data_IF_697328961485
#
_entry.id   IF_697328961485
#
_cell.length_a   1.000
_cell.length_b   1.000
_cell.length_c   1.000
_cell.angle_alpha   90.00
_cell.angle_beta   90.00
_cell.angle_gamma   90.00
#
_symmetry.space_group_name_H-M   'P 1'
#
loop_
_entity.id
_entity.type
_entity.pdbx_description
1 polymer ?
#
# COMPACT_ATOMS: atom_id res chain seq x y z
N UNK A 1 -9.43 11.71 6.49
CA UNK A 1 -8.34 12.07 8.01
C UNK A 1 -7.58 10.76 8.65
N UNK A 2 -8.69 9.61 8.07
CA UNK A 2 -7.99 8.25 8.88
C UNK A 2 -6.76 7.66 8.03
N UNK A 3 -6.70 7.82 6.09
CA UNK A 3 -6.20 7.14 5.49
C UNK A 3 -4.59 7.68 5.75
N UNK A 4 -4.29 8.91 5.96
CA UNK A 4 -3.24 8.91 6.09
C UNK A 4 -2.29 8.60 7.38
N UNK A 5 -3.16 8.49 8.22
CA UNK A 5 -2.47 7.66 9.57
C UNK A 5 -2.22 6.42 9.29
N UNK A 6 -3.34 5.33 8.32
CA UNK A 6 -2.88 3.73 7.90
C UNK A 6 -1.70 3.93 6.82
N UNK A 7 -1.47 4.58 5.95
CA UNK A 7 -0.59 4.57 4.98
C UNK A 7 0.51 4.51 5.76
N UNK A 8 0.85 5.60 6.68
CA UNK A 8 1.81 6.48 7.56
C UNK A 8 2.37 5.51 8.55
N UNK A 9 1.88 3.88 8.74
CA UNK A 9 2.43 2.91 9.20
C UNK A 9 3.22 2.31 8.65
N UNK A 10 2.96 2.02 6.76
CA UNK A 10 3.28 1.38 6.10
C UNK A 10 5.10 1.85 5.43
N UNK A 11 4.59 3.16 5.32
CA UNK A 11 5.57 4.17 5.08
C UNK A 11 7.28 4.11 6.19
N UNK A 12 6.82 3.72 7.28
CA UNK A 12 7.77 3.75 8.09
C UNK A 12 8.55 2.40 8.43
N UNK A 13 7.81 1.24 8.07
CA UNK A 13 8.15 0.30 8.56
C UNK A 13 9.41 -0.49 7.12
N UNK A 14 9.68 -1.72 7.66
CA UNK A 14 10.59 -2.37 6.75
C UNK A 14 10.51 -3.93 6.73
N UNK A 15 9.70 -4.36 5.62
CA UNK A 15 9.55 -5.43 5.26
C UNK A 15 10.44 -6.53 4.88
N UNK A 16 10.71 -7.37 5.91
CA UNK A 16 11.59 -8.71 5.18
C UNK A 16 11.27 -9.52 4.12
N UNK A 17 10.23 -8.89 3.37
CA UNK A 17 9.84 -9.90 2.05
C UNK A 17 8.15 -9.00 1.65
N UNK A 18 8.07 -9.32 0.53
CA UNK A 18 6.81 -9.10 0.05
C UNK A 18 5.39 -9.38 0.52
N UNK A 19 5.38 -10.99 1.13
CA UNK A 19 4.74 -11.31 1.76
C UNK A 19 4.36 -10.77 3.58
N UNK A 20 5.26 -10.22 3.89
CA UNK A 20 5.11 -9.43 5.03
C UNK A 20 4.45 -8.17 5.29
N UNK A 21 4.76 -7.19 4.06
CA UNK A 21 3.92 -6.00 3.41
C UNK A 21 2.94 -6.99 3.15
N UNK A 22 2.31 -7.87 2.01
CA UNK A 22 0.98 -8.21 2.05
C UNK A 22 -0.02 -8.52 3.34
N UNK A 23 0.61 -9.04 4.24
CA UNK A 23 -0.06 -9.09 5.72
C UNK A 23 -0.59 -7.70 5.87
N UNK A 24 0.10 -7.01 6.28
CA UNK A 24 -0.20 -5.49 6.52
C UNK A 24 -0.69 -4.97 5.91
N UNK A 25 -0.72 -4.78 4.43
CA UNK A 25 -1.68 -4.39 3.88
C UNK A 25 -3.19 -4.99 3.69
N UNK A 26 -3.47 -6.14 3.94
CA UNK A 26 -4.70 -6.91 4.16
C UNK A 26 -5.09 -6.73 5.49
N UNK A 27 -4.40 -6.46 6.84
CA UNK A 27 -4.47 -6.00 8.08
C UNK A 27 -5.22 -4.53 8.05
N UNK A 28 -4.87 -3.66 7.19
CA UNK A 28 -5.16 -2.46 7.30
C UNK A 28 -6.19 -2.49 6.35
N UNK A 29 -6.81 -3.33 5.99
CA UNK A 29 -8.07 -3.64 4.77
C UNK A 29 -7.53 -3.24 3.24
N UNK A 30 -6.51 -2.78 2.66
CA UNK A 30 -6.42 -3.06 1.48
C UNK A 30 -6.32 -3.90 0.81
N UNK A 31 -7.04 -4.17 -0.49
CA UNK A 31 -6.29 -5.53 -1.33
C UNK A 31 -5.47 -5.28 -2.35
N UNK A 32 -4.54 -6.41 -2.65
CA UNK A 32 -3.52 -6.18 -3.53
C UNK A 32 -4.10 -6.30 -4.61
N UNK A 33 -3.81 -5.38 -5.80
CA UNK A 33 -4.66 -5.77 -7.31
C UNK A 33 -3.25 -6.29 -8.13
N UNK A 34 -2.00 -4.96 -7.56
CA UNK A 34 -0.59 -5.36 -8.71
C UNK A 34 0.23 -5.08 -7.28
N UNK A 35 1.05 -6.17 -7.77
CA UNK A 35 2.55 -5.69 -7.43
C UNK A 35 3.55 -6.33 -8.18
N UNK A 36 4.22 -5.26 -8.04
CA UNK A 36 6.00 -5.27 -8.81
C UNK A 36 6.86 -5.50 -8.20
N UNK A 37 8.10 -5.35 -8.69
CA UNK A 37 9.28 -5.41 -8.26
C UNK A 37 9.63 -3.77 -7.87
N UNK A 38 9.08 -3.01 -8.05
CA UNK A 38 9.66 -1.34 -7.66
C UNK A 38 7.88 -0.51 -7.16
N UNK A 39 6.95 -1.15 -7.20
CA UNK A 39 5.01 -0.70 -7.18
C UNK A 39 4.72 -1.65 -6.76
N UNK A 40 3.68 -1.30 -5.90
CA UNK A 40 2.46 -1.91 -5.56
C UNK A 40 1.03 -1.42 -5.55
N UNK A 41 0.45 -1.37 -6.74
CA UNK A 41 -1.44 -0.87 -6.45
C UNK A 41 -1.96 -2.14 -5.52
N UNK A 42 -2.74 -0.99 -4.68
CA UNK A 42 -3.65 -1.52 -3.59
C UNK A 42 -4.81 -0.89 -3.45
N UNK A 43 -6.05 -1.30 -3.62
CA UNK A 43 -7.13 -0.81 -3.65
C UNK A 43 -7.85 -0.49 -1.88
N UNK A 44 -8.81 0.35 -1.63
CA UNK A 44 -9.11 0.02 -0.20
C UNK A 44 -10.81 0.61 -0.64
N UNK A 45 -11.48 0.31 0.21
CA UNK A 45 -13.25 0.67 0.22
C UNK A 45 -13.13 1.93 1.01
N UNK A 46 -13.42 3.28 0.80
CA UNK A 46 -14.03 4.07 2.04
C UNK A 46 -15.13 4.29 1.33
N UNK A 47 -15.86 4.12 2.83
CA UNK A 47 -17.47 4.14 2.89
C UNK A 47 -18.32 4.36 1.48
N UNK A 48 -18.09 3.13 1.10
CA UNK A 48 -18.41 3.11 -0.13
C UNK A 48 -17.66 3.78 -1.86
N UNK A 49 -16.77 4.11 -1.46
CA UNK A 49 -15.53 4.74 -2.48
C UNK A 49 -14.62 4.02 -2.80
N UNK A 50 -14.73 3.47 -3.86
CA UNK A 50 -13.42 2.46 -4.57
C UNK A 50 -12.25 3.80 -4.79
N UNK A 51 -11.24 3.36 -3.66
CA UNK A 51 -9.93 4.06 -4.16
C UNK A 51 -8.54 2.67 -4.15
N UNK A 52 -8.08 3.48 -5.19
CA UNK A 52 -6.50 2.75 -5.90
C UNK A 52 -5.25 3.65 -5.46
N UNK A 53 -4.68 2.92 -4.86
CA UNK A 53 -3.51 3.86 -3.87
C UNK A 53 -2.34 3.34 -5.16
N UNK A 54 -1.12 3.57 -5.35
CA UNK A 54 0.31 2.84 -6.23
C UNK A 54 0.95 3.26 -5.23
N UNK A 55 1.96 1.82 -3.92
CA UNK A 55 2.90 2.50 -3.15
C UNK A 55 4.03 2.31 -4.03
N UNK A 56 5.16 3.15 -4.01
CA UNK A 56 6.43 3.16 -4.38
C UNK A 56 7.51 2.29 -3.41
N UNK A 57 7.89 0.96 -4.17
CA UNK A 57 8.53 0.04 -3.48
C UNK A 57 9.86 0.21 -3.71
N UNK A 58 11.07 0.62 -2.51
CA UNK A 58 12.49 1.16 -2.56
C UNK A 58 13.10 -0.16 -1.70
N UNK A 59 14.22 -0.13 -1.45
CA UNK A 59 15.01 -1.13 -0.37
C UNK A 59 16.23 -1.38 -1.78
N UNK A 60 16.66 -2.79 -0.87
CA UNK A 60 17.64 -3.44 -1.56
C UNK A 60 17.34 -5.10 -1.72
N UNK A 61 17.88 -6.08 -2.20
CA UNK A 61 17.49 -7.02 -2.63
C UNK A 61 17.42 -8.14 -1.22
N UNK A 62 17.49 -7.32 0.21
CA UNK A 62 16.89 -8.33 1.01
C UNK A 62 15.83 -7.39 2.03
N UNK A 63 15.58 -6.62 1.62
CA UNK A 63 14.95 -5.26 2.78
C UNK A 63 13.60 -4.62 1.49
N UNK A 64 12.31 -4.58 1.72
CA UNK A 64 11.52 -3.98 1.10
C UNK A 64 11.06 -2.81 2.19
N UNK A 65 11.16 -1.44 1.64
CA UNK A 65 10.24 -0.51 2.18
C UNK A 65 9.46 0.64 1.03
N UNK A 66 8.56 0.82 1.85
CA UNK A 66 8.00 1.59 0.95
C UNK A 66 8.16 3.16 1.25
N UNK A 67 8.60 3.75 -0.10
CA UNK A 67 9.45 5.56 -0.32
C UNK A 67 8.15 5.98 0.07
N UNK A 68 7.17 6.18 -1.18
CA UNK A 68 5.81 6.65 -1.41
C UNK A 68 4.63 5.67 -1.39
N UNK A 69 3.91 7.08 -1.39
CA UNK A 69 2.22 6.72 -1.80
C UNK A 69 1.70 7.66 -2.81
N UNK A 70 1.16 7.19 -3.93
CA UNK A 70 0.31 7.82 -4.29
C UNK A 70 -1.20 7.13 -5.02
N UNK A 71 -2.19 8.34 -4.48
CA UNK A 71 -3.54 8.08 -5.24
C UNK A 71 -3.47 7.95 -6.79
N UNK A 72 -3.90 7.09 -7.20
CA UNK A 72 -3.73 6.81 -8.74
C UNK A 72 -5.61 6.86 -9.39
N UNK A 73 -6.37 6.30 -8.82
CA UNK A 73 -7.72 6.57 -8.70
C UNK A 73 -8.40 6.66 -7.84
N UNK A 74 -9.81 6.99 -7.88
CA UNK A 74 -10.75 6.99 -7.29
C UNK A 74 -11.72 7.15 -8.07
N UNK A 75 -12.78 6.08 -7.78
CA UNK A 75 -14.54 6.37 -7.65
C UNK A 75 -15.08 6.66 -7.24
N UNK A 76 -16.09 7.94 -7.11
CA UNK A 76 -16.83 8.60 -6.27
C UNK A 76 -18.12 7.94 -6.86
N UNK A 77 -19.11 7.49 -5.39
CA UNK A 77 -20.22 6.66 -5.89
C UNK A 77 -21.17 7.63 -5.62
#
# INVERSE_FOLDING_TARGET
MYEQSLLCGIMNDWYGSMEDLFQDLKHYGFEVLESNRESITVSCDDDGDYVQIELALGGTERTIVVEDFEEIYREEA
#
